data_IF_417594468316
#
_entry.id   IF_417594468316
#
_cell.length_a   1.000
_cell.length_b   1.000
_cell.length_c   1.000
_cell.angle_alpha   90.00
_cell.angle_beta   90.00
_cell.angle_gamma   90.00
#
_symmetry.space_group_name_H-M   'P 1'
#
loop_
_entity.id
_entity.type
_entity.pdbx_description
1 polymer ?
#
# COMPACT_ATOMS: atom_id res chain seq x y z
N UNK A 1 43.97 -0.28 -42.86
CA UNK A 1 44.48 0.51 -43.19
C UNK A 1 44.18 1.99 -42.63
N UNK A 2 45.21 2.87 -41.97
CA UNK A 2 45.77 3.53 -42.07
C UNK A 2 46.49 4.12 -40.51
N UNK A 3 47.69 3.50 -40.20
CA UNK A 3 48.42 4.41 -38.92
C UNK A 3 48.76 5.41 -39.20
N UNK A 4 49.12 6.44 -38.48
CA UNK A 4 49.61 7.57 -37.95
C UNK A 4 50.29 8.17 -36.75
N UNK A 5 51.41 7.50 -36.45
CA UNK A 5 52.32 7.96 -35.45
C UNK A 5 53.05 9.16 -36.05
N UNK A 6 53.24 10.33 -35.02
CA UNK A 6 54.23 11.15 -34.53
C UNK A 6 54.25 11.96 -33.16
N UNK A 7 55.10 11.52 -32.52
CA UNK A 7 56.23 12.10 -31.77
C UNK A 7 56.38 13.76 -31.54
N UNK A 8 56.84 13.17 -30.43
CA UNK A 8 58.23 14.00 -29.75
C UNK A 8 58.09 15.48 -29.79
N UNK A 9 58.33 16.38 -28.58
CA UNK A 9 59.27 17.31 -27.97
C UNK A 9 59.37 17.14 -26.56
N UNK A 10 60.89 17.08 -25.98
CA UNK A 10 60.99 17.57 -24.50
C UNK A 10 61.50 18.80 -24.82
N UNK A 11 60.95 19.33 -23.36
CA UNK A 11 61.96 20.80 -22.72
C UNK A 11 62.27 20.73 -21.88
N UNK A 12 63.85 21.01 -21.02
CA UNK A 12 63.79 20.94 -19.98
C UNK A 12 64.44 22.14 -19.81
N UNK A 13 63.67 22.92 -18.96
CA UNK A 13 63.99 24.24 -18.12
C UNK A 13 64.29 24.19 -16.75
N UNK A 14 65.21 24.45 -16.24
CA UNK A 14 65.80 24.34 -14.72
C UNK A 14 64.89 25.49 -13.76
N UNK A 15 65.09 24.85 -12.53
CA UNK A 15 65.04 25.42 -11.29
C UNK A 15 65.16 27.07 -10.80
N UNK A 16 64.24 27.83 -9.88
CA UNK A 16 64.64 28.42 -8.72
C UNK A 16 64.36 27.97 -7.70
N UNK A 17 64.97 27.85 -6.52
CA UNK A 17 64.76 27.59 -4.99
C UNK A 17 64.11 28.84 -4.75
N UNK A 18 62.99 28.73 -3.88
CA UNK A 18 62.01 29.65 -3.09
C UNK A 18 61.68 29.10 -1.81
N UNK A 19 62.85 29.33 -0.81
CA UNK A 19 62.45 29.48 0.42
C UNK A 19 61.00 29.83 1.15
N UNK A 20 60.08 29.15 1.12
CA UNK A 20 59.10 29.59 1.53
C UNK A 20 58.78 28.79 2.93
N UNK A 21 58.75 29.81 3.93
CA UNK A 21 58.22 29.04 6.20
C UNK A 21 56.70 28.40 5.78
N UNK A 22 57.10 27.39 6.23
CA UNK A 22 56.39 26.74 6.52
C UNK A 22 55.41 27.23 7.77
N UNK A 23 54.08 27.53 7.40
CA UNK A 23 53.25 28.02 8.96
C UNK A 23 52.29 26.46 9.25
N UNK A 24 52.54 25.83 10.00
CA UNK A 24 51.95 24.57 9.98
C UNK A 24 50.57 25.04 10.52
N UNK A 25 49.73 24.04 9.97
CA UNK A 25 47.73 24.52 9.92
C UNK A 25 47.77 24.18 11.06
N UNK A 26 46.54 24.99 11.78
CA UNK A 26 45.98 24.76 12.88
C UNK A 26 45.12 23.36 12.93
N UNK A 27 45.66 22.44 14.20
CA UNK A 27 44.66 21.50 14.02
C UNK A 27 42.76 21.59 13.97
N UNK A 28 42.40 21.17 13.64
CA UNK A 28 40.83 21.55 13.59
C UNK A 28 40.11 20.50 14.47
N UNK A 29 39.82 20.62 15.88
CA UNK A 29 39.71 19.16 16.29
C UNK A 29 38.45 18.74 14.94
N UNK A 30 38.57 16.99 16.21
CA UNK A 30 37.40 15.94 15.00
C UNK A 30 36.44 16.71 15.34
N UNK A 31 35.77 16.57 13.62
CA UNK A 31 34.61 17.26 13.39
C UNK A 31 33.39 15.62 14.10
N UNK A 32 32.53 16.00 14.81
CA UNK A 32 31.89 15.16 15.39
C UNK A 32 31.05 14.10 14.96
N UNK A 33 30.70 13.16 14.36
CA UNK A 33 30.28 12.50 13.22
C UNK A 33 28.66 13.13 13.46
N UNK A 34 28.39 13.68 12.10
CA UNK A 34 26.90 14.07 12.44
C UNK A 34 26.21 12.55 11.25
N UNK A 35 25.20 12.19 12.58
CA UNK A 35 24.23 11.07 12.34
C UNK A 35 23.65 10.98 11.60
N UNK A 36 23.87 10.50 10.41
CA UNK A 36 22.45 10.79 8.80
C UNK A 36 21.21 10.03 9.61
N UNK A 37 20.64 11.17 9.75
CA UNK A 37 19.13 11.20 10.13
C UNK A 37 18.23 9.98 9.52
N UNK A 38 18.25 8.56 9.73
CA UNK A 38 17.29 7.73 9.25
C UNK A 38 16.22 8.11 8.79
N UNK A 39 15.33 8.27 7.51
CA UNK A 39 14.61 8.87 6.87
C UNK A 39 13.03 7.69 8.00
N UNK A 40 12.24 9.55 8.44
CA UNK A 40 11.68 9.38 9.68
C UNK A 40 10.57 7.81 8.89
N UNK A 41 10.45 6.85 9.25
CA UNK A 41 9.36 5.59 8.63
C UNK A 41 8.15 6.31 8.56
N UNK A 42 7.57 5.82 7.40
CA UNK A 42 6.05 6.77 6.99
C UNK A 42 5.31 6.13 8.36
N UNK A 43 4.77 7.05 8.77
CA UNK A 43 3.51 6.56 10.05
C UNK A 43 2.68 5.93 9.58
N UNK A 44 2.24 4.41 10.42
CA UNK A 44 1.61 3.81 9.99
C UNK A 44 0.17 4.10 9.85
N UNK A 45 -0.83 3.40 9.20
CA UNK A 45 -2.43 3.67 9.42
C UNK A 45 -2.69 4.33 10.82
N UNK A 46 -3.43 5.30 10.84
CA UNK A 46 -4.08 5.76 11.87
C UNK A 46 -5.57 5.50 11.92
N UNK A 47 -5.80 4.89 12.93
CA UNK A 47 -7.73 4.99 12.99
C UNK A 47 -8.14 6.06 13.43
N UNK A 48 -9.20 6.19 12.65
CA UNK A 48 -9.78 7.55 12.32
C UNK A 48 -11.02 7.87 13.84
N UNK A 49 -11.86 6.44 13.57
CA UNK A 49 -13.14 6.00 14.08
C UNK A 49 -13.25 4.61 14.14
N UNK A 50 -14.23 4.51 15.43
CA UNK A 50 -14.75 2.97 14.85
C UNK A 50 -16.21 3.30 14.75
N UNK A 51 -16.71 2.41 13.80
CA UNK A 51 -18.22 2.36 13.66
C UNK A 51 -19.16 0.81 13.99
N UNK A 52 -19.39 0.39 14.82
CA UNK A 52 -19.16 -1.09 14.98
C UNK A 52 -18.65 -1.78 14.41
N UNK A 53 -18.86 -2.69 13.56
CA UNK A 53 -18.11 -3.56 12.69
C UNK A 53 -16.96 -3.16 11.67
N UNK A 54 -16.96 -1.83 11.72
CA UNK A 54 -16.30 -1.24 10.58
C UNK A 54 -15.52 -0.11 11.39
N UNK A 55 -13.76 -0.05 10.90
CA UNK A 55 -13.04 1.21 11.58
C UNK A 55 -13.16 1.87 10.24
N UNK A 56 -12.43 3.18 10.60
CA UNK A 56 -12.27 4.22 9.74
C UNK A 56 -11.05 4.45 9.96
N UNK A 57 -9.66 4.54 8.58
CA UNK A 57 -8.65 4.77 9.01
C UNK A 57 -7.94 5.80 7.82
N UNK A 58 -6.70 6.40 8.46
CA UNK A 58 -5.61 7.54 7.67
C UNK A 58 -4.93 7.05 7.58
N UNK A 59 -3.73 7.55 6.27
CA UNK A 59 -2.36 7.21 6.34
C UNK A 59 -2.16 8.16 5.11
N UNK A 60 -0.91 9.05 4.83
CA UNK A 60 -0.09 9.28 3.83
C UNK A 60 0.54 8.91 3.31
N UNK A 61 0.36 9.32 2.00
CA UNK A 61 1.08 8.29 0.70
C UNK A 61 1.42 9.29 0.12
N UNK A 62 2.92 9.99 0.20
CA UNK A 62 3.21 11.20 -0.69
C UNK A 62 3.13 12.54 -0.19
N UNK A 63 2.42 13.25 -0.74
CA UNK A 63 1.28 14.58 -0.84
C UNK A 63 0.15 14.28 -0.30
N UNK A 64 -0.54 12.83 -0.74
CA UNK A 64 -1.78 13.32 -0.42
C UNK A 64 -2.16 11.80 0.44
N UNK A 65 -3.72 12.17 1.51
CA UNK A 65 -4.17 11.22 2.08
C UNK A 65 -4.64 9.97 1.54
N UNK A 66 -4.12 9.05 1.91
CA UNK A 66 -5.03 8.14 1.68
C UNK A 66 -6.52 7.61 2.85
N UNK A 67 -7.38 7.65 2.46
CA UNK A 67 -8.57 7.12 3.82
C UNK A 67 -9.17 5.60 3.24
N UNK A 68 -9.55 4.84 4.27
CA UNK A 68 -9.90 3.59 3.80
C UNK A 68 -11.35 2.99 5.20
N UNK A 69 -12.01 2.55 4.93
CA UNK A 69 -12.65 1.84 6.30
C UNK A 69 -12.13 0.06 6.00
N UNK A 70 -12.39 -0.60 7.35
CA UNK A 70 -11.96 -1.66 7.07
C UNK A 70 -12.53 -2.96 8.02
N UNK A 71 -13.04 -3.87 7.64
CA UNK A 71 -13.72 -4.74 8.88
C UNK A 71 -13.20 -6.37 8.85
N UNK A 72 -12.93 -6.81 9.66
CA UNK A 72 -12.87 -8.27 9.63
C UNK A 72 -14.15 -9.04 9.95
N UNK A 73 -13.90 -10.05 9.44
CA UNK A 73 -15.26 -11.03 9.31
C UNK A 73 -15.05 -11.54 10.54
N UNK A 74 -16.33 -11.96 10.88
CA UNK A 74 -17.02 -12.47 11.95
C UNK A 74 -17.22 -14.12 12.28
N UNK A 75 -16.92 -14.96 11.05
CA UNK A 75 -17.01 -16.49 10.90
C UNK A 75 -15.85 -16.39 9.31
N UNK A 76 -14.86 -17.52 9.84
CA UNK A 76 -14.18 -18.11 8.43
C UNK A 76 -14.12 -19.53 8.17
N UNK A 77 -14.74 -20.12 7.39
CA UNK A 77 -14.79 -21.54 6.77
C UNK A 77 -13.61 -21.76 5.31
N UNK A 78 -13.45 -22.97 6.01
CA UNK A 78 -13.54 -24.14 7.17
C UNK A 78 -12.55 -23.44 8.11
N UNK A 79 -13.32 -23.88 9.54
CA UNK A 79 -12.60 -23.31 10.41
C UNK A 79 -11.43 -24.03 11.03
N UNK A 80 -10.89 -25.06 10.29
CA UNK A 80 -9.84 -26.33 10.53
C UNK A 80 -8.77 -25.85 9.47
N UNK A 81 -8.70 -24.35 8.79
CA UNK A 81 -7.26 -23.91 8.14
C UNK A 81 -7.12 -22.71 8.70
N UNK A 82 -5.46 -22.60 8.76
CA UNK A 82 -5.31 -21.43 9.05
C UNK A 82 -5.86 -20.38 7.51
N UNK A 83 -6.55 -19.23 7.94
CA UNK A 83 -6.50 -17.89 6.84
C UNK A 83 -5.63 -16.85 7.15
N UNK A 84 -4.83 -16.68 7.90
CA UNK A 84 -4.47 -15.54 8.49
C UNK A 84 -4.99 -14.46 8.44
N UNK A 85 -4.30 -13.53 8.23
CA UNK A 85 -5.40 -12.14 8.23
C UNK A 85 -6.10 -11.90 7.10
N UNK A 86 -7.36 -11.51 7.29
CA UNK A 86 -8.82 -11.20 6.17
C UNK A 86 -8.94 -10.19 6.79
N UNK A 87 -9.21 -9.09 5.69
CA UNK A 87 -9.89 -7.76 5.83
C UNK A 87 -10.65 -7.58 4.59
N UNK A 88 -12.10 -6.54 4.69
CA UNK A 88 -12.27 -6.16 3.79
C UNK A 88 -12.15 -5.12 3.77
N UNK A 89 -12.16 -4.23 2.66
CA UNK A 89 -11.56 -2.64 2.71
C UNK A 89 -12.36 -1.74 1.38
N UNK A 90 -12.90 -0.53 2.03
CA UNK A 90 -13.40 0.45 1.03
C UNK A 90 -12.11 1.26 1.27
N UNK A 91 -12.01 2.08 -0.01
CA UNK A 91 -10.40 3.15 0.20
C UNK A 91 -11.01 4.31 -0.62
N UNK A 92 -10.57 5.33 -0.32
CA UNK A 92 -10.37 6.62 -0.80
C UNK A 92 -9.29 7.30 -0.72
N UNK A 93 -8.78 7.25 -1.99
CA UNK A 93 -7.82 7.91 -2.54
C UNK A 93 -7.97 9.23 -3.80
N UNK A 94 -8.02 10.54 -3.23
CA UNK A 94 -8.33 11.82 -3.54
C UNK A 94 -7.14 11.65 -4.70
N UNK A 95 -5.88 12.01 -4.37
CA UNK A 95 -5.06 12.03 -5.28
C UNK A 95 -4.68 11.19 -6.47
N UNK A 96 -4.90 9.87 -6.77
CA UNK A 96 -5.07 9.22 -7.69
C UNK A 96 -6.80 8.84 -8.16
N UNK A 97 -7.78 9.59 -8.03
CA UNK A 97 -8.92 10.16 -8.34
C UNK A 97 -9.86 8.44 -8.49
N UNK A 98 -9.73 7.70 -7.04
CA UNK A 98 -10.22 6.70 -6.96
C UNK A 98 -11.37 7.32 -5.61
N UNK A 99 -12.72 6.83 -5.77
CA UNK A 99 -13.49 7.07 -4.99
C UNK A 99 -14.22 5.52 -4.80
N UNK A 100 -13.98 5.02 -3.26
CA UNK A 100 -14.91 3.85 -2.98
C UNK A 100 -14.44 2.60 -3.53
N UNK A 101 -13.06 2.33 -3.49
CA UNK A 101 -12.66 1.03 -4.41
C UNK A 101 -12.77 0.17 -3.27
N UNK A 102 -13.87 -0.78 -3.68
CA UNK A 102 -14.06 -2.25 -2.76
C UNK A 102 -12.72 -2.69 -2.94
N UNK A 103 -12.29 -3.87 -1.86
CA UNK A 103 -10.83 -4.42 -1.85
C UNK A 103 -11.21 -5.64 -0.73
N UNK A 104 -11.36 -7.08 -0.99
CA UNK A 104 -10.93 -8.31 0.08
C UNK A 104 -9.34 -8.73 -0.11
N UNK A 105 -9.36 -8.76 0.95
CA UNK A 105 -7.81 -9.19 1.21
C UNK A 105 -7.91 -10.30 2.11
N UNK A 106 -6.95 -11.39 1.26
CA UNK A 106 -6.78 -12.53 2.22
C UNK A 106 -5.67 -12.85 2.73
N UNK A 107 -5.24 -13.56 3.99
CA UNK A 107 -3.86 -13.77 4.47
C UNK A 107 -2.98 -15.14 3.44
N UNK A 108 -3.51 -15.45 2.95
CA UNK A 108 -2.98 -16.89 1.46
C UNK A 108 -3.49 -16.18 0.49
N UNK A 109 -2.34 -16.54 -0.69
CA UNK A 109 -1.79 -16.86 -2.05
C UNK A 109 -3.64 -17.18 -2.81
N UNK A 110 -4.34 -16.53 -3.58
CA UNK A 110 -5.63 -16.51 -4.07
C UNK A 110 -5.19 -17.63 -5.33
N UNK A 111 -6.19 -18.50 -5.66
CA UNK A 111 -6.17 -19.53 -7.20
C UNK A 111 -5.97 -18.36 -7.98
N UNK A 112 -4.70 -18.40 -9.34
CA UNK A 112 -4.82 -17.67 -10.71
C UNK A 112 -6.19 -17.73 -10.94
N UNK A 113 -6.39 -16.48 -11.94
CA UNK A 113 -7.72 -16.56 -12.99
C UNK A 113 -9.18 -17.23 -12.03
N UNK A 114 -9.13 -17.14 -10.73
CA UNK A 114 -10.26 -17.51 -10.25
C UNK A 114 -11.17 -16.63 -9.90
N UNK A 115 -12.28 -16.27 -9.19
CA UNK A 115 -13.17 -15.27 -8.96
C UNK A 115 -13.49 -15.29 -7.36
N UNK A 116 -13.31 -14.48 -6.86
CA UNK A 116 -14.01 -13.75 -5.66
C UNK A 116 -15.63 -13.41 -5.50
N UNK A 117 -16.21 -14.24 -5.28
CA UNK A 117 -17.98 -13.56 -4.69
C UNK A 117 -18.16 -13.01 -4.02
N UNK A 118 -18.74 -11.83 -3.71
CA UNK A 118 -19.43 -10.65 -2.84
C UNK A 118 -20.45 -11.22 -3.13
N UNK A 119 -21.55 -11.20 -2.07
CA UNK A 119 -22.96 -11.66 -1.47
C UNK A 119 -23.19 -11.03 -0.66
N UNK A 120 -23.80 -10.17 -0.69
CA UNK A 120 -25.16 -8.84 0.34
C UNK A 120 -26.18 -9.43 -0.11
N UNK A 121 -26.61 -9.80 1.14
CA UNK A 121 -28.16 -10.51 1.02
C UNK A 121 -28.23 -11.49 0.39
N UNK A 122 -28.92 -10.90 -1.21
CA UNK A 122 -29.17 -11.81 -2.50
C UNK A 122 -29.01 -11.60 -3.73
N UNK A 123 -27.49 -10.59 -3.41
CA UNK A 123 -26.98 -9.68 -4.69
C UNK A 123 -25.64 -10.32 -4.70
N UNK A 124 -25.63 -10.67 -5.55
CA UNK A 124 -23.46 -11.20 -5.87
C UNK A 124 -23.03 -10.06 -6.83
N UNK A 125 -21.51 -9.82 -6.38
CA UNK A 125 -20.66 -9.34 -7.04
C UNK A 125 -19.59 -10.03 -7.62
N UNK A 126 -18.91 -9.90 -8.49
CA UNK A 126 -17.77 -10.47 -9.27
C UNK A 126 -16.34 -9.86 -8.86
N UNK A 127 -15.27 -9.77 -8.06
CA UNK A 127 -14.23 -9.61 -7.74
C UNK A 127 -13.10 -10.53 -8.70
N UNK A 128 -12.04 -9.60 -9.32
CA UNK A 128 -10.83 -10.51 -10.14
C UNK A 128 -10.05 -10.75 -8.99
N UNK A 129 -8.46 -11.58 -9.13
CA UNK A 129 -7.91 -12.10 -7.96
C UNK A 129 -6.51 -11.49 -8.70
N UNK A 130 -5.53 -11.21 -7.77
CA UNK A 130 -4.32 -11.18 -7.55
C UNK A 130 -3.37 -11.05 -6.45
N UNK A 131 -2.91 -12.33 -6.34
CA UNK A 131 -1.64 -12.55 -5.53
C UNK A 131 -2.95 -13.25 -4.09
N UNK A 132 -2.57 -12.14 -3.13
CA UNK A 132 -3.44 -12.25 -1.52
C UNK A 132 -4.76 -11.28 -1.85
N UNK A 133 -5.30 -10.30 -3.07
CA UNK A 133 -5.89 -9.84 -2.99
C UNK A 133 -7.51 -9.82 -4.11
N UNK A 134 -8.43 -9.21 -3.99
CA UNK A 134 -9.27 -9.15 -5.02
C UNK A 134 -9.89 -7.99 -5.11
N UNK A 135 -10.09 -7.30 -6.55
CA UNK A 135 -10.79 -6.01 -6.53
C UNK A 135 -12.21 -6.63 -7.58
N UNK A 136 -13.25 -5.44 -7.39
CA UNK A 136 -14.65 -5.49 -8.54
C UNK A 136 -13.87 -5.90 -9.99
N UNK A 137 -14.64 -6.45 -10.76
CA UNK A 137 -13.97 -7.22 -12.14
C UNK A 137 -14.43 -6.00 -12.65
N UNK A 138 -15.97 -5.29 -12.78
CA UNK A 138 -16.13 -4.74 -13.52
C UNK A 138 -15.61 -3.13 -12.62
N UNK A 139 -15.27 -1.97 -12.66
CA UNK A 139 -14.89 -0.59 -12.18
C UNK A 139 -16.61 0.19 -12.48
N UNK A 140 -17.60 -0.05 -13.15
CA UNK A 140 -18.84 0.53 -13.23
C UNK A 140 -19.68 -0.20 -11.69
N UNK A 141 -19.55 -1.07 -11.62
CA UNK A 141 -19.87 -2.59 -10.17
C UNK A 141 -19.76 -1.46 -8.98
N UNK A 142 -18.70 -0.84 -8.73
CA UNK A 142 -17.97 -0.59 -8.07
C UNK A 142 -19.11 0.32 -7.02
N UNK A 143 -19.84 1.23 -7.70
CA UNK A 143 -21.38 2.18 -7.14
C UNK A 143 -22.42 1.12 -6.48
N UNK A 144 -22.28 0.41 -6.98
CA UNK A 144 -23.52 -0.65 -6.82
C UNK A 144 -23.39 -1.63 -5.60
N UNK A 145 -21.99 -1.84 -5.91
CA UNK A 145 -21.68 -2.55 -4.47
C UNK A 145 -21.85 -2.06 -3.50
N UNK A 146 -20.96 -0.86 -3.70
CA UNK A 146 -21.16 -0.17 -1.88
C UNK A 146 -22.32 0.79 -1.64
N UNK A 147 -23.64 1.11 -2.63
CA UNK A 147 -24.88 0.78 -2.31
C UNK A 147 -25.19 0.02 -1.55
N UNK A 148 -25.21 -1.36 -2.18
CA UNK A 148 -25.46 -2.39 -1.28
C UNK A 148 -24.73 -3.00 -0.35
N UNK A 149 -23.66 -2.55 0.37
CA UNK A 149 -22.91 -2.67 1.56
C UNK A 149 -23.89 -1.47 2.34
N UNK A 150 -24.18 -0.31 1.77
CA UNK A 150 -25.04 1.19 2.70
C UNK A 150 -26.20 0.47 3.17
N UNK A 151 -26.96 -0.01 2.54
CA UNK A 151 -28.28 -0.80 2.94
C UNK A 151 -28.67 -2.49 3.28
N UNK A 152 -27.57 -3.71 3.05
CA UNK A 152 -27.67 -4.33 3.72
C UNK A 152 -27.23 -4.28 4.78
N UNK A 153 -27.77 -5.98 5.41
CA UNK A 153 -27.27 -6.03 7.16
C UNK A 153 -25.94 -7.00 6.71
N UNK A 154 -25.68 -8.44 5.83
CA UNK A 154 -25.21 -9.07 6.02
C UNK A 154 -24.03 -9.49 4.78
N UNK A 155 -22.95 -9.47 4.70
CA UNK A 155 -21.99 -9.91 3.72
C UNK A 155 -21.24 -11.02 3.81
N UNK A 156 -21.21 -11.99 2.75
CA UNK A 156 -20.73 -13.00 2.56
C UNK A 156 -19.41 -12.78 1.30
N UNK A 157 -18.10 -13.44 1.63
CA UNK A 157 -17.44 -13.64 0.35
C UNK A 157 -16.28 -14.68 0.36
N UNK A 158 -16.59 -15.37 -0.60
CA UNK A 158 -16.46 -16.90 -1.11
C UNK A 158 -14.90 -16.53 -2.15
N UNK A 159 -14.23 -17.55 -1.52
CA UNK A 159 -12.65 -17.60 -2.70
C UNK A 159 -12.35 -18.78 -2.66
N UNK A 160 -11.38 -18.91 -3.55
CA UNK A 160 -10.66 -20.22 -3.67
C UNK A 160 -9.15 -20.09 -3.36
N UNK A 161 -8.55 -20.62 -2.68
CA UNK A 161 -6.72 -20.38 -2.40
C UNK A 161 -6.26 -20.83 -3.55
N UNK A 162 -4.78 -20.37 -3.34
CA UNK A 162 -3.84 -21.26 -4.43
C UNK A 162 -3.61 -23.05 -4.93
N UNK A 163 -4.05 -23.19 -3.41
CA UNK A 163 -4.12 -24.83 -2.83
C UNK A 163 -5.44 -25.46 -3.75
N UNK A 164 -6.78 -24.58 -4.31
CA UNK A 164 -8.19 -24.99 -4.39
C UNK A 164 -8.90 -25.54 -2.85
N UNK A 165 -8.62 -24.99 -1.88
CA UNK A 165 -9.25 -24.83 -0.62
C UNK A 165 -10.65 -23.51 -0.53
N UNK A 166 -11.84 -24.36 -1.00
CA UNK A 166 -12.71 -23.27 -0.86
C UNK A 166 -12.75 -22.62 0.39
N UNK A 167 -13.08 -21.31 0.39
CA UNK A 167 -13.02 -20.46 1.99
C UNK A 167 -14.63 -19.47 1.33
N UNK A 168 -15.00 -19.43 2.41
CA UNK A 168 -15.78 -18.05 2.56
C UNK A 168 -15.62 -17.65 4.24
N UNK A 169 -16.15 -16.22 4.41
CA UNK A 169 -15.83 -15.45 5.34
C UNK A 169 -17.87 -14.15 5.42
N UNK A 170 -17.97 -14.43 6.68
CA UNK A 170 -19.03 -13.55 6.78
C UNK A 170 -18.57 -12.07 7.68
N UNK A 171 -19.35 -11.27 6.92
CA UNK A 171 -19.51 -9.92 7.79
C UNK A 171 -20.44 -9.34 8.01
N UNK A 172 -20.16 -8.62 9.35
CA UNK A 172 -21.61 -7.67 9.44
C UNK A 172 -21.57 -6.43 8.90
N UNK A 173 -22.63 -5.89 8.00
CA UNK A 173 -22.74 -4.70 7.33
C UNK A 173 -23.15 -3.41 8.51
N UNK A 174 -23.08 -3.52 9.42
CA UNK A 174 -23.34 -2.42 10.77
C UNK A 174 -22.31 -1.96 10.81
N UNK A 175 -22.61 -0.56 10.91
CA UNK A 175 -22.20 0.71 10.99
C UNK A 175 -20.89 0.89 9.60
N UNK A 176 -21.22 0.28 8.83
CA UNK A 176 -20.45 0.69 6.87
C UNK A 176 -21.04 2.17 6.38
N UNK A 177 -22.13 2.65 6.70
CA UNK A 177 -22.70 3.14 6.13
C UNK A 177 -21.72 4.83 6.81
N UNK A 178 -21.74 5.15 8.24
CA UNK A 178 -21.34 5.99 8.90
C UNK A 178 -19.98 5.51 8.91
N UNK A 179 -19.24 4.66 8.99
CA UNK A 179 -17.43 4.72 8.05
C UNK A 179 -17.11 5.46 6.82
N UNK A 180 -18.21 5.05 5.66
CA UNK A 180 -17.71 5.43 4.23
C UNK A 180 -18.41 7.26 4.64
N UNK A 181 -19.29 7.46 5.08
CA UNK A 181 -19.38 9.10 5.42
C UNK A 181 -17.84 9.50 6.15
N UNK A 182 -17.46 8.97 6.99
CA UNK A 182 -16.14 9.81 7.67
C UNK A 182 -15.30 9.68 6.40
N UNK A 183 -15.00 9.04 5.97
CA UNK A 183 -13.35 8.81 5.04
C UNK A 183 -14.50 10.08 3.83
N UNK A 184 -15.46 10.63 3.12
CA UNK A 184 -15.71 11.41 2.38
C UNK A 184 -15.10 12.47 2.28
N UNK A 185 -14.36 13.31 3.76
CA UNK A 185 -13.60 13.99 3.38
C UNK A 185 -11.99 13.75 3.94
N UNK A 186 -11.93 12.71 2.72
CA UNK A 186 -10.22 12.67 2.99
C UNK A 186 -9.75 13.60 1.97
N UNK A 187 -8.71 14.59 1.96
CA UNK A 187 -8.28 15.09 1.54
C UNK A 187 -6.48 15.00 1.64
#
# INVERSE_FOLDING_TARGET
MSVRTIATALAILAASAGLASAQAPKATGPAKPQQAQAPAAAAGPTRIQQFKAWGAYSYKSGASNVCYVLSVPTTKEPASVDHGDIFFIVSQRPGQNISYEPQAMVGYVLQPNSKVTVTIDKKNFTMFTKDKAAWVENAAEEPALVAAMKTGQNMSVSAVSGRGTKTSYAYSLQGIAAALKQIETCK
#
